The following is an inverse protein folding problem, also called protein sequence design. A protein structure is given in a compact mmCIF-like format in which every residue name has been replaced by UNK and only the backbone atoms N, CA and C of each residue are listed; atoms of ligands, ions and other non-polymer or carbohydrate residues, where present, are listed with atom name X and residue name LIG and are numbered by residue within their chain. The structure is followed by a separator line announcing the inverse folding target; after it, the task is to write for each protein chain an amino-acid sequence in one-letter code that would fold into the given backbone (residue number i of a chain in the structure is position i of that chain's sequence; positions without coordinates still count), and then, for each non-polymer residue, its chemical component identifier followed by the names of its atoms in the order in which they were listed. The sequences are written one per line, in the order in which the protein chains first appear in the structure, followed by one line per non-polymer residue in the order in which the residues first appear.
data_IF_804719755640
#
_entry.id   IF_804719755640
#
_cell.length_a   1.000
_cell.length_b   1.000
_cell.length_c   1.000
_cell.angle_alpha   90.00
_cell.angle_beta   90.00
_cell.angle_gamma   90.00
#
_symmetry.space_group_name_H-M   'P 1'
#
loop_
_entity.id
_entity.type
_entity.pdbx_description
1 polymer ?
#
# COMPACT_ATOMS: atom_id res chain seq x y z
N UNK A 1 -14.08 -5.14 2.76
CA UNK A 1 -12.97 -4.56 3.00
C UNK A 1 -11.82 -5.30 1.79
N UNK A 2 -11.44 -4.72 1.58
CA UNK A 2 -10.32 -5.02 0.19
C UNK A 2 -8.54 -4.13 0.49
N UNK A 3 -7.78 -4.94 0.73
CA UNK A 3 -6.47 -4.54 0.10
C UNK A 3 -5.73 -5.54 -1.00
N UNK A 4 -5.25 -4.86 -2.25
CA UNK A 4 -4.27 -5.53 -3.16
C UNK A 4 -3.02 -5.55 -2.90
N UNK A 5 -2.51 -6.60 -2.06
CA UNK A 5 -1.45 -6.33 -2.18
C UNK A 5 -0.20 -6.69 -3.80
N UNK A 6 -0.71 -7.29 -4.65
CA UNK A 6 -0.31 -7.87 -6.10
C UNK A 6 -0.25 -6.41 -7.09
N UNK A 7 -1.09 -5.27 -6.79
CA UNK A 7 -1.18 -3.91 -7.30
C UNK A 7 -1.94 -4.65 -8.48
N UNK A 8 -1.31 -4.38 -9.94
CA UNK A 8 -1.90 -4.55 -11.25
C UNK A 8 -2.28 -6.68 -11.29
N UNK A 9 -1.46 -6.95 -10.44
CA UNK A 9 -1.89 -8.58 -10.20
C UNK A 9 -2.54 -9.14 -9.73
N UNK A 10 -3.61 -8.21 -8.72
CA UNK A 10 -4.66 -8.67 -7.97
C UNK A 10 -5.75 -9.36 -8.57
N UNK A 11 -6.41 -10.01 -8.02
CA UNK A 11 -7.23 -11.01 -8.36
C UNK A 11 -8.66 -11.08 -7.61
N UNK A 12 -8.35 -11.02 -6.03
CA UNK A 12 -9.12 -11.45 -5.18
C UNK A 12 -10.12 -10.04 -4.86
N UNK A 13 -10.38 -9.12 -5.56
CA UNK A 13 -11.03 -7.83 -5.67
C UNK A 13 -12.03 -8.05 -6.71
N UNK A 14 -11.81 -8.46 -8.14
CA UNK A 14 -12.74 -9.02 -9.03
C UNK A 14 -13.66 -10.18 -8.80
N UNK A 15 -12.80 -11.40 -8.40
CA UNK A 15 -13.20 -12.20 -8.09
C UNK A 15 -14.02 -12.59 -7.24
N UNK A 16 -14.40 -11.73 -5.66
CA UNK A 16 -15.40 -11.37 -4.65
C UNK A 16 -16.62 -10.51 -5.53
N UNK A 17 -16.39 -9.61 -5.76
CA UNK A 17 -17.20 -8.50 -6.79
C UNK A 17 -18.02 -9.18 -7.83
N UNK A 18 -17.33 -10.51 -8.43
CA UNK A 18 -18.49 -11.19 -9.06
C UNK A 18 -19.54 -12.33 -8.69
N UNK A 19 -18.24 -12.74 -7.61
CA UNK A 19 -19.38 -13.73 -6.74
C UNK A 19 -20.85 -12.82 -6.18
N UNK A 20 -20.31 -11.45 -5.61
CA UNK A 20 -21.54 -10.56 -5.12
C UNK A 20 -22.43 -9.95 -5.69
N UNK A 21 -22.37 -9.92 -7.16
CA UNK A 21 -23.02 -9.70 -8.51
C UNK A 21 -23.52 -10.69 -9.08
N UNK A 22 -23.52 -11.29 -8.96
CA UNK A 22 -23.78 -13.16 -9.59
C UNK A 22 -24.76 -13.52 -8.57
N UNK A 23 -24.53 -13.20 -7.04
CA UNK A 23 -25.71 -13.41 -6.06
C UNK A 23 -26.65 -12.29 -5.98
N UNK A 24 -27.12 -11.74 -6.60
CA UNK A 24 -27.64 -10.34 -7.24
C UNK A 24 -27.69 -9.43 -5.66
N UNK A 25 -27.11 -9.35 -5.28
CA UNK A 25 -26.70 -8.25 -4.07
C UNK A 25 -26.26 -7.10 -4.84
N UNK A 26 -26.97 -6.39 -4.00
CA UNK A 26 -26.72 -4.36 -4.57
C UNK A 26 -26.59 -3.69 -3.37
N UNK A 27 -25.95 -2.17 -4.01
CA UNK A 27 -26.14 -1.22 -2.79
C UNK A 27 -24.62 -1.35 -1.86
N UNK A 28 -23.96 -2.11 -2.25
CA UNK A 28 -22.75 -2.21 -1.68
C UNK A 28 -21.56 -0.83 -1.91
N UNK A 29 -21.09 -0.89 -0.54
CA UNK A 29 -19.86 -0.19 0.00
C UNK A 29 -18.49 -0.86 -0.08
N UNK A 30 -17.58 -0.42 -1.57
CA UNK A 30 -16.47 -0.86 -1.10
C UNK A 30 -15.29 -0.33 -0.41
N UNK A 31 -14.69 -0.65 0.76
CA UNK A 31 -13.86 -0.16 1.22
C UNK A 31 -12.44 -0.50 1.03
N UNK A 32 -11.48 -0.09 0.26
CA UNK A 32 -10.30 -0.54 -0.53
C UNK A 32 -8.73 0.48 0.45
N UNK A 33 -7.71 0.13 -0.15
CA UNK A 33 -6.47 0.26 0.75
C UNK A 33 -6.32 1.23 -0.78
N UNK A 34 -6.60 1.26 -1.39
CA UNK A 34 -6.35 1.67 -3.21
C UNK A 34 -7.19 0.55 -4.00
N UNK A 35 -7.68 1.38 -5.66
CA UNK A 35 -8.25 0.91 -6.85
C UNK A 35 -7.46 1.18 -7.91
N UNK A 36 -6.76 0.49 -8.68
CA UNK A 36 -6.19 0.26 -9.71
C UNK A 36 -6.58 0.02 -11.24
N UNK A 37 -6.01 -0.31 -12.28
CA UNK A 37 -6.92 -0.94 -13.53
C UNK A 37 -6.90 -2.13 -13.04
N UNK A 38 -6.18 -3.25 -12.22
CA UNK A 38 -6.61 -4.31 -12.21
C UNK A 38 -8.08 -4.41 -11.82
N UNK A 39 -8.70 -3.29 -11.38
CA UNK A 39 -9.55 -3.62 -10.62
C UNK A 39 -10.81 -2.97 -11.68
N UNK A 40 -10.40 -2.32 -13.36
CA UNK A 40 -11.29 -1.60 -14.22
C UNK A 40 -12.48 -2.55 -14.28
N UNK A 41 -13.00 -3.99 -14.05
CA UNK A 41 -14.05 -4.64 -14.42
C UNK A 41 -15.25 -3.97 -13.50
N UNK A 42 -14.78 -3.02 -12.40
CA UNK A 42 -15.29 -2.96 -11.07
C UNK A 42 -16.66 -2.09 -12.09
N UNK A 43 -16.44 -1.36 -13.29
CA UNK A 43 -17.15 -0.49 -13.72
C UNK A 43 -18.39 -0.60 -13.74
N UNK A 44 -18.81 -1.86 -14.46
CA UNK A 44 -19.52 -2.48 -14.79
C UNK A 44 -20.96 -2.79 -13.47
N UNK A 45 -19.86 -2.84 -12.39
CA UNK A 45 -20.92 -3.07 -11.19
C UNK A 45 -21.37 -1.65 -10.73
N UNK A 46 -20.26 -0.74 -10.78
CA UNK A 46 -20.91 0.97 -10.47
C UNK A 46 -22.30 1.03 -11.15
N UNK A 47 -21.62 0.94 -12.88
CA UNK A 47 -23.43 1.27 -13.36
C UNK A 47 -24.20 0.69 -13.22
N UNK A 48 -24.70 -0.85 -13.15
CA UNK A 48 -25.42 -1.72 -12.64
C UNK A 48 -25.98 -1.17 -11.40
N UNK A 49 -24.91 -0.53 -10.32
CA UNK A 49 -26.00 -0.39 -8.67
C UNK A 49 -25.48 -1.07 -7.87
N UNK A 50 -24.74 -2.13 -8.23
CA UNK A 50 -23.95 -3.32 -7.48
C UNK A 50 -23.59 -2.76 -6.44
N UNK A 51 -22.27 -1.55 -7.17
CA UNK A 51 -21.68 -0.35 -5.88
C UNK A 51 -21.97 0.60 -6.04
N UNK A 52 -22.41 0.93 -4.88
CA UNK A 52 -23.00 2.62 -4.96
C UNK A 52 -21.82 3.45 -4.29
N UNK A 53 -20.96 2.98 -3.34
CA UNK A 53 -20.11 3.92 -2.91
C UNK A 53 -18.29 3.04 -3.05
N UNK A 54 -17.79 3.55 -2.70
CA UNK A 54 -16.14 4.05 -2.51
C UNK A 54 -15.68 4.38 -1.54
N UNK A 55 -14.92 4.24 -0.63
CA UNK A 55 -14.03 4.77 0.67
C UNK A 55 -12.67 3.72 -0.07
N UNK A 56 -11.86 5.20 -0.26
CA UNK A 56 -10.12 4.37 -0.53
C UNK A 56 -9.12 5.60 -0.32
N UNK A 57 -8.15 5.16 -0.14
CA UNK A 57 -6.70 6.09 -0.55
C UNK A 57 -6.86 6.39 -1.63
N UNK A 58 -6.77 6.30 -2.75
CA UNK A 58 -6.39 6.33 -4.62
C UNK A 58 -7.59 5.24 -5.15
N UNK A 59 -7.92 5.75 -5.98
CA UNK A 59 -8.79 5.58 -7.03
C UNK A 59 -8.24 5.91 -8.16
N UNK A 60 -7.84 5.14 -9.00
CA UNK A 60 -6.79 4.87 -10.44
C UNK A 60 -7.79 4.59 -11.93
N UNK A 61 -7.53 4.75 -12.85
CA UNK A 61 -8.15 4.45 -14.56
C UNK A 61 -9.43 4.16 -14.56
N UNK A 62 -10.32 3.26 -15.08
CA UNK A 62 -11.48 3.80 -15.53
C UNK A 62 -12.49 3.93 -14.11
N UNK A 63 -12.13 3.12 -13.12
CA UNK A 63 -12.65 3.57 -11.88
C UNK A 63 -12.77 5.01 -11.70
N UNK A 64 -12.15 5.45 -11.59
CA UNK A 64 -11.75 6.97 -11.61
C UNK A 64 -12.30 7.73 -12.24
N UNK A 65 -12.20 7.56 -13.58
CA UNK A 65 -13.47 8.02 -14.43
C UNK A 65 -14.58 7.81 -14.87
N UNK A 66 -14.90 7.04 -14.22
CA UNK A 66 -16.44 6.39 -14.06
C UNK A 66 -16.66 7.51 -12.44
N UNK A 67 -16.16 7.65 -11.44
CA UNK A 67 -17.02 8.44 -10.58
C UNK A 67 -16.49 9.86 -10.89
N UNK A 68 -15.64 10.44 -11.73
CA UNK A 68 -15.66 11.62 -12.32
C UNK A 68 -16.66 12.12 -12.79
N UNK A 69 -17.30 11.27 -13.73
CA UNK A 69 -18.44 11.56 -14.83
C UNK A 69 -19.26 11.36 -13.88
N UNK A 70 -19.96 10.90 -12.93
CA UNK A 70 -21.37 10.69 -12.21
C UNK A 70 -21.61 9.35 -12.01
N UNK A 71 -20.84 8.51 -12.96
CA UNK A 71 -21.84 6.88 -12.54
C UNK A 71 -21.58 6.55 -11.27
N UNK A 72 -20.91 6.67 -9.97
CA UNK A 72 -21.55 6.28 -9.21
C UNK A 72 -22.58 7.01 -8.13
N UNK A 73 -23.68 6.10 -7.81
CA UNK A 73 -25.14 6.30 -7.22
C UNK A 73 -24.64 7.26 -5.86
N UNK A 74 -23.56 7.49 -4.87
CA UNK A 74 -23.50 7.47 -3.23
C UNK A 74 -22.26 7.87 -3.77
N UNK A 75 -21.26 7.79 -3.25
CA UNK A 75 -20.72 9.06 -2.44
C UNK A 75 -19.04 7.98 -2.95
N UNK A 76 -17.90 8.54 -3.20
CA UNK A 76 -16.00 8.46 -3.23
C UNK A 76 -15.74 8.86 -2.15
N UNK A 77 -15.45 8.43 -1.35
CA UNK A 77 -14.62 8.87 -0.23
C UNK A 77 -13.28 8.48 -0.31
N UNK A 78 -12.23 9.47 0.07
CA UNK A 78 -10.48 9.48 -0.24
C UNK A 78 -10.07 10.03 0.87
N UNK A 79 -9.24 8.89 1.74
CA UNK A 79 -8.89 9.04 3.04
C UNK A 79 -7.60 9.02 2.58
N UNK A 80 -6.18 9.54 3.39
CA UNK A 80 -4.91 9.67 3.47
C UNK A 80 -5.03 8.09 4.12
N UNK A 81 -3.82 7.27 4.43
CA UNK A 81 -3.40 5.95 4.84
C UNK A 81 -4.09 5.92 6.35
N UNK A 82 -3.57 7.23 7.32
CA UNK A 82 -3.40 6.86 8.83
C UNK A 82 -5.48 7.70 8.90
N UNK A 83 -5.62 8.27 7.63
CA UNK A 83 -7.11 8.66 7.60
C UNK A 83 -7.90 7.21 7.46
N UNK A 84 -7.73 6.51 6.57
CA UNK A 84 -8.67 5.31 6.57
C UNK A 84 -8.51 4.44 8.11
N UNK A 85 -7.24 4.34 8.25
CA UNK A 85 -7.46 3.59 9.76
C UNK A 85 -7.94 4.23 10.59
N UNK A 86 -7.29 5.76 10.96
CA UNK A 86 -8.51 6.32 11.74
C UNK A 86 -10.06 6.11 11.77
N UNK A 87 -10.88 6.12 10.77
CA UNK A 87 -12.28 6.03 10.40
C UNK A 87 -12.37 4.50 10.54
N UNK A 88 -11.93 3.46 10.51
CA UNK A 88 -11.59 2.11 10.77
C UNK A 88 -11.63 2.27 13.00
N UNK A 89 -11.13 2.76 13.17
CA UNK A 89 -10.34 2.90 14.75
C UNK A 89 -11.88 3.77 15.24
N UNK A 90 -12.37 4.59 14.72
CA UNK A 90 -13.34 5.55 15.60
C UNK A 90 -14.73 4.92 14.96
N UNK A 91 -14.90 4.05 14.49
CA UNK A 91 -16.30 3.51 13.73
C UNK A 91 -16.73 4.08 12.23
N UNK A 92 -16.22 5.96 12.54
CA UNK A 92 -16.48 6.22 11.01
C UNK A 92 -17.27 5.03 9.70
N UNK A 93 -15.93 4.21 9.71
CA UNK A 93 -16.23 3.18 8.66
C UNK A 93 -16.35 1.99 9.38
N UNK A 94 -17.33 1.62 9.18
CA UNK A 94 -17.04 -0.17 8.98
C UNK A 94 -17.12 -0.96 8.37
N UNK A 95 -16.32 -2.00 8.44
CA UNK A 95 -16.37 -2.86 7.50
C UNK A 95 -16.72 -4.19 8.09
N UNK A 96 -17.94 -4.76 7.13
CA UNK A 96 -19.01 -5.89 7.83
C UNK A 96 -18.28 -7.28 7.29
N UNK A 97 -17.12 -7.20 6.02
CA UNK A 97 -16.51 -8.28 5.65
C UNK A 97 -15.38 -7.60 5.18
N UNK A 98 -13.83 -7.88 5.66
CA UNK A 98 -12.99 -8.27 5.41
C UNK A 98 -12.18 -9.24 4.40
N UNK A 99 -12.50 -9.20 3.37
CA UNK A 99 -11.80 -10.17 2.10
C UNK A 99 -10.12 -10.00 1.85
N UNK A 100 -9.05 -11.13 2.10
CA UNK A 100 -7.80 -11.10 2.66
C UNK A 100 -7.35 -11.83 1.72
N UNK A 101 -6.78 -11.30 0.53
CA UNK A 101 -6.02 -12.40 -0.35
C UNK A 101 -4.68 -12.46 0.86
N UNK A 102 -3.80 -13.91 1.11
CA UNK A 102 -2.39 -14.04 1.78
C UNK A 102 -2.27 -15.58 0.94
N UNK A 103 -0.75 -15.42 0.47
CA UNK A 103 -0.12 -16.18 -0.31
C UNK A 103 -0.12 -17.29 0.47
N UNK A 104 -0.14 -17.50 2.26
CA UNK A 104 -0.26 -18.63 2.36
C UNK A 104 -1.07 -18.46 3.74
N UNK A 105 -1.96 -19.50 4.09
CA UNK A 105 -2.41 -19.75 5.45
C UNK A 105 -2.67 -20.94 5.65
N UNK A 106 -2.31 -21.15 7.14
CA UNK A 106 -2.97 -22.58 7.89
C UNK A 106 -4.71 -22.65 7.92
N UNK A 107 -5.06 -23.81 7.90
CA UNK A 107 -6.25 -24.06 8.39
C UNK A 107 -7.04 -23.53 9.41
N UNK A 108 -6.26 -22.76 10.55
CA UNK A 108 -7.11 -22.01 11.47
C UNK A 108 -6.82 -20.47 11.51
N UNK A 109 -6.64 -20.17 9.64
CA UNK A 109 -6.31 -18.92 10.01
C UNK A 109 -5.06 -17.99 10.19
N UNK A 110 -3.86 -18.71 10.37
CA UNK A 110 -3.10 -18.11 10.30
C UNK A 110 -2.20 -17.48 9.01
N UNK A 111 -2.03 -16.07 8.56
CA UNK A 111 -1.77 -15.43 7.51
C UNK A 111 -0.66 -15.52 7.26
N UNK A 112 0.39 -14.90 5.90
CA UNK A 112 1.56 -14.54 5.65
C UNK A 112 1.54 -14.02 4.42
N UNK A 113 2.56 -13.38 4.00
CA UNK A 113 2.91 -12.94 2.66
C UNK A 113 3.23 -13.15 2.20
N UNK A 114 4.41 -14.50 2.53
CA UNK A 114 5.51 -15.12 1.94
C UNK A 114 5.16 -16.49 2.53
N UNK A 115 6.26 -17.38 1.62
CA UNK A 115 5.84 -18.82 1.58
C UNK A 115 4.87 -19.43 0.68
N UNK A 116 4.84 -18.70 -0.43
CA UNK A 116 3.62 -19.76 -1.19
C UNK A 116 4.12 -19.09 -2.71
N UNK A 117 3.42 -19.72 -3.80
CA UNK A 117 3.52 -19.47 -5.20
C UNK A 117 3.24 -17.95 -5.25
N UNK A 118 2.57 -16.89 -4.70
CA UNK A 118 1.93 -15.95 -4.62
C UNK A 118 2.65 -14.60 -3.66
N UNK A 119 3.83 -14.48 -3.37
CA UNK A 119 4.43 -14.39 -2.40
C UNK A 119 4.23 -12.54 -2.67
N UNK A 120 3.73 -11.94 -1.58
CA UNK A 120 3.41 -10.58 -1.97
C UNK A 120 4.09 -9.42 -0.90
N UNK A 121 4.96 -10.35 -0.26
CA UNK A 121 5.09 -9.29 1.23
C UNK A 121 4.70 -9.15 2.45
N UNK A 122 4.46 -7.92 3.12
CA UNK A 122 3.53 -7.67 4.44
C UNK A 122 2.54 -7.64 3.75
N UNK A 123 1.46 -7.72 4.96
CA UNK A 123 0.40 -7.74 4.86
C UNK A 123 -0.68 -6.61 5.41
N UNK A 124 0.54 -5.55 5.68
CA UNK A 124 0.45 -4.44 6.54
C UNK A 124 -1.29 -3.89 6.56
N UNK A 125 -1.76 -3.39 5.93
CA UNK A 125 -3.16 -2.67 5.14
C UNK A 125 -4.25 -3.68 5.75
N UNK A 126 -4.00 -4.75 5.10
CA UNK A 126 -4.87 -6.08 5.64
C UNK A 126 -4.92 -6.08 7.22
N UNK A 127 -4.01 -6.36 7.94
CA UNK A 127 -3.95 -6.15 9.11
C UNK A 127 -5.16 -5.32 9.79
N UNK A 128 -5.26 -3.97 9.50
CA UNK A 128 -5.94 -2.98 10.29
C UNK A 128 -7.28 -3.57 9.84
N UNK A 129 -7.65 -3.52 8.12
CA UNK A 129 -9.14 -4.57 8.41
C UNK A 129 -9.94 -5.98 8.64
N UNK A 130 -8.55 -6.83 8.96
CA UNK A 130 -8.48 -7.88 9.87
C UNK A 130 -8.68 -7.58 11.74
N UNK A 131 -8.33 -6.16 11.98
CA UNK A 131 -8.77 -6.11 13.14
C UNK A 131 -9.93 -5.51 13.84
N UNK A 132 -10.59 -5.18 12.63
CA UNK A 132 -12.27 -4.09 13.31
C UNK A 132 -13.02 -4.14 12.08
N UNK A 133 -12.53 -5.15 11.09
CA UNK A 133 -14.07 -6.02 10.43
C UNK A 133 -14.96 -6.55 11.45
N UNK A 134 -16.23 -7.21 11.05
CA UNK A 134 -17.31 -7.87 11.60
C UNK A 134 -17.13 -9.29 11.15
N UNK A 135 -16.19 -9.76 10.11
CA UNK A 135 -16.26 -10.98 9.61
C UNK A 135 -15.29 -10.74 8.79
N UNK A 136 -13.76 -11.59 8.83
CA UNK A 136 -13.02 -11.45 8.31
C UNK A 136 -12.56 -12.86 7.10
N UNK A 137 -12.70 -13.00 6.07
CA UNK A 137 -12.21 -13.85 5.33
C UNK A 137 -10.97 -14.10 4.64
N UNK A 138 -10.23 -15.08 4.77
CA UNK A 138 -8.69 -15.26 4.57
C UNK A 138 -8.72 -16.11 3.39
N UNK A 139 -8.48 -15.26 1.75
CA UNK A 139 -8.55 -16.47 0.83
C UNK A 139 -7.26 -16.65 0.45
N UNK A 140 -6.54 -17.91 -0.06
CA UNK A 140 -4.65 -18.36 0.04
C UNK A 140 -5.42 -18.92 -1.53
N UNK A 141 -4.14 -19.25 -2.20
CA UNK A 141 -4.23 -20.31 -3.34
C UNK A 141 -2.60 -21.34 -2.60
N UNK A 142 -2.25 -21.53 -1.66
CA UNK A 142 -1.78 -22.34 -0.96
C UNK A 142 -1.64 -22.40 0.70
N UNK A 143 -2.88 -23.68 0.93
CA UNK A 143 -2.47 -23.58 1.95
C UNK A 143 -1.07 -25.05 2.89
N UNK A 144 -1.56 -24.55 4.30
CA UNK A 144 0.04 -24.66 4.88
C UNK A 144 -0.30 -25.36 5.96
N UNK A 145 0.11 -26.59 6.25
CA UNK A 145 -0.39 -27.11 7.66
C UNK A 145 0.07 -25.73 8.69
N UNK A 146 -0.82 -26.09 9.79
CA UNK A 146 -0.13 -25.52 11.03
C UNK A 146 1.08 -25.74 12.07
N UNK A 147 1.84 -25.07 12.58
CA UNK A 147 1.02 -23.49 12.98
C UNK A 147 2.21 -23.07 11.36
N UNK A 148 1.50 -21.60 10.91
CA UNK A 148 2.05 -20.76 10.05
C UNK A 148 2.59 -19.31 10.99
N UNK A 149 3.84 -20.08 11.13
CA UNK A 149 4.35 -18.45 11.93
C UNK A 149 5.76 -17.96 11.62
N UNK A 150 6.29 -16.83 12.01
CA UNK A 150 5.34 -15.71 12.45
C UNK A 150 4.18 -15.10 11.51
N UNK A 151 2.96 -15.18 12.27
CA UNK A 151 2.14 -14.88 11.22
C UNK A 151 1.86 -13.39 11.25
N UNK A 152 1.38 -12.96 9.88
CA UNK A 152 1.15 -11.33 9.56
C UNK A 152 -0.10 -11.05 10.57
N UNK A 153 -1.53 -12.05 10.10
CA UNK A 153 -2.68 -11.55 10.57
C UNK A 153 -2.98 -13.52 11.53
N UNK A 154 -3.00 -13.09 12.27
CA UNK A 154 -3.36 -14.57 13.46
C UNK A 154 -5.05 -15.14 13.16
N UNK A 155 -4.91 -16.14 13.65
CA UNK A 155 -6.32 -17.13 13.25
C UNK A 155 -7.31 -16.78 14.40
N UNK A 156 -6.98 -15.82 15.14
CA UNK A 156 -7.37 -15.08 15.99
C UNK A 156 -9.19 -13.78 15.87
N UNK A 157 -8.29 -13.30 14.40
CA UNK A 157 -8.85 -12.55 13.90
C UNK A 157 -9.99 -13.11 12.65
N UNK A 158 -9.81 -14.20 12.40
CA UNK A 158 -10.06 -14.98 10.82
C UNK A 158 -11.55 -16.05 11.23
N UNK A 159 -12.47 -15.18 10.52
CA UNK A 159 -13.64 -16.26 10.22
C UNK A 159 -13.67 -17.59 9.69
N UNK A 160 -12.88 -17.39 8.56
CA UNK A 160 -13.02 -17.97 7.48
C UNK A 160 -11.93 -18.22 6.88
N UNK A 161 -11.49 -19.38 5.75
CA UNK A 161 -10.33 -19.46 5.15
C UNK A 161 -10.76 -20.12 3.54
N UNK A 162 -10.16 -19.90 2.61
CA UNK A 162 -10.98 -19.92 1.68
C UNK A 162 -9.76 -20.29 0.49
N UNK A 163 -9.50 -21.77 -0.23
CA UNK A 163 -8.30 -22.10 -1.46
C UNK A 163 -8.96 -21.77 -2.56
N UNK A 164 -8.23 -20.79 -3.18
CA UNK A 164 -8.92 -20.79 -4.14
C UNK A 164 -7.06 -21.25 -5.65
N UNK A 165 -7.30 -21.30 -6.68
CA UNK A 165 -6.24 -21.25 -7.64
C UNK A 165 -5.19 -20.61 -7.26
N UNK A 166 -5.69 -19.17 -7.56
CA UNK A 166 -4.82 -18.23 -7.29
C UNK A 166 -5.68 -17.23 -7.40
N UNK A 167 -4.85 -16.28 -6.01
CA UNK A 167 -4.80 -14.94 -5.81
C UNK A 167 -4.31 -13.53 -6.15
N UNK A 168 -3.43 -13.78 -7.69
CA UNK A 168 -2.95 -13.02 -7.83
C UNK A 168 -1.36 -13.57 -8.69
N UNK A 169 -0.68 -11.85 -9.50
CA UNK A 169 -0.04 -12.59 -9.89
C UNK A 169 1.36 -11.78 -9.25
N UNK A 170 2.17 -12.41 -8.66
CA UNK A 170 3.55 -11.55 -7.93
C UNK A 170 4.42 -10.71 -9.06
N UNK A 171 4.52 -10.63 -10.39
CA UNK A 171 5.14 -10.91 -11.13
C UNK A 171 4.74 -9.19 -11.39
N UNK A 172 3.21 -8.47 -11.29
CA UNK A 172 2.67 -7.43 -11.66
C UNK A 172 2.83 -6.48 -10.59
N UNK A 173 3.62 -6.98 -9.43
CA UNK A 173 3.56 -5.79 -8.05
C UNK A 173 4.79 -4.57 -8.85
N UNK A 174 5.52 -4.81 -9.42
CA UNK A 174 6.76 -3.88 -9.74
C UNK A 174 5.73 -3.34 -11.19
N UNK A 175 5.01 -2.53 -11.24
CA UNK A 175 4.04 -1.36 -11.99
C UNK A 175 4.70 -0.56 -12.62
N UNK A 176 4.26 0.32 -13.64
CA UNK A 176 4.79 1.59 -13.74
C UNK A 176 5.55 2.33 -13.41
N UNK A 177 5.18 3.43 -12.53
CA UNK A 177 5.75 4.17 -11.23
C UNK A 177 6.71 3.72 -10.60
N UNK A 178 7.13 2.74 -9.84
CA UNK A 178 8.13 1.32 -9.23
C UNK A 178 9.04 1.51 -10.17
N UNK A 179 9.67 1.94 -11.13
CA UNK A 179 10.94 1.70 -11.74
C UNK A 179 11.86 2.88 -11.79
N UNK A 180 13.15 2.79 -11.69
CA UNK A 180 14.35 3.78 -11.98
C UNK A 180 13.89 4.62 -13.46
N UNK A 181 13.46 5.99 -13.25
CA UNK A 181 13.58 6.82 -14.67
C UNK A 181 14.93 7.31 -14.98
N UNK A 182 14.88 7.34 -16.46
CA UNK A 182 15.62 7.95 -17.70
C UNK A 182 15.09 9.54 -17.48
N UNK A 183 13.88 9.83 -17.47
CA UNK A 183 13.47 10.99 -18.17
C UNK A 183 14.45 12.15 -17.42
N UNK A 184 15.39 13.01 -17.84
CA UNK A 184 15.91 14.40 -17.55
C UNK A 184 15.68 15.11 -16.82
N UNK A 185 14.26 15.42 -16.23
CA UNK A 185 13.83 16.50 -15.62
C UNK A 185 13.74 15.66 -14.27
N UNK A 186 12.97 14.44 -14.43
CA UNK A 186 12.85 13.98 -12.91
C UNK A 186 14.26 13.00 -12.27
N UNK A 187 14.99 13.17 -13.04
CA UNK A 187 16.44 13.18 -12.75
C UNK A 187 17.08 14.04 -12.11
N UNK A 188 17.11 15.25 -12.55
CA UNK A 188 16.77 16.27 -12.27
C UNK A 188 16.00 17.18 -10.89
N UNK A 189 15.29 16.63 -10.77
CA UNK A 189 14.39 16.81 -9.94
C UNK A 189 14.94 15.80 -8.12
N UNK A 190 15.39 14.93 -8.91
CA UNK A 190 15.89 13.46 -7.60
C UNK A 190 17.30 14.82 -6.66
N UNK A 191 17.97 14.93 -8.06
CA UNK A 191 18.96 16.21 -7.64
C UNK A 191 18.72 17.06 -6.79
N UNK A 192 17.89 17.91 -7.33
CA UNK A 192 17.82 19.14 -6.39
C UNK A 192 16.51 18.63 -4.95
N UNK A 193 16.33 18.05 -4.91
CA UNK A 193 15.35 17.05 -3.96
C UNK A 193 17.01 16.27 -2.97
N UNK A 194 17.71 15.88 -3.62
CA UNK A 194 19.38 15.22 -2.83
C UNK A 194 19.91 16.85 -2.11
N UNK A 195 20.10 17.57 -2.73
CA UNK A 195 20.65 19.02 -2.51
C UNK A 195 19.90 19.78 -1.30
N UNK A 196 18.51 19.88 -1.62
CA UNK A 196 17.58 20.47 -0.53
C UNK A 196 17.73 19.68 0.77
N UNK A 197 18.08 18.02 1.11
CA UNK A 197 18.03 17.37 1.92
C UNK A 197 18.83 17.10 2.97
N UNK A 198 20.47 17.27 2.16
CA UNK A 198 21.65 17.27 2.64
C UNK A 198 22.00 18.83 2.81
N UNK A 199 21.54 19.67 3.25
CA UNK A 199 21.97 21.01 3.80
C UNK A 199 21.08 21.63 4.81
N UNK A 200 20.15 20.60 5.11
CA UNK A 200 19.17 20.40 6.53
C UNK A 200 20.02 20.20 7.57
N UNK A 201 19.55 21.10 8.39
CA UNK A 201 19.64 20.29 9.95
C UNK A 201 19.75 18.81 10.35
N UNK A 202 18.30 18.51 9.77
CA UNK A 202 17.84 17.42 9.64
C UNK A 202 18.95 15.76 9.10
N UNK A 203 19.51 16.37 7.80
CA UNK A 203 20.59 15.35 7.58
C UNK A 203 21.78 15.02 8.27
N UNK A 204 21.86 14.21 9.76
CA UNK A 204 22.47 13.53 10.45
C UNK A 204 22.40 12.14 10.36
N UNK A 205 23.35 11.68 11.24
CA UNK A 205 23.82 10.19 11.55
C UNK A 205 22.44 9.47 11.88
N UNK A 206 21.39 8.86 11.82
CA UNK A 206 20.63 8.25 12.89
C UNK A 206 19.63 9.46 11.99
N UNK A 207 19.14 9.75 11.06
CA UNK A 207 18.07 10.70 10.35
C UNK A 207 17.25 9.09 10.02
N UNK A 208 15.80 9.29 9.70
CA UNK A 208 14.83 8.90 9.28
C UNK A 208 14.04 9.16 7.87
N UNK A 209 13.71 8.76 6.99
CA UNK A 209 13.45 8.75 5.57
C UNK A 209 12.09 7.65 5.23
N UNK A 210 11.14 8.65 4.53
CA UNK A 210 10.20 7.65 3.42
C UNK A 210 10.37 8.51 2.06
N UNK A 211 10.02 7.42 1.11
CA UNK A 211 9.98 8.00 -0.08
C UNK A 211 8.86 6.97 -0.79
N UNK A 212 8.41 8.14 -1.63
CA UNK A 212 7.35 7.22 -2.76
C UNK A 212 7.36 6.34 -3.75
N UNK A 213 6.69 6.32 -4.23
CA UNK A 213 7.25 4.95 -5.41
C UNK A 213 7.35 5.43 -6.99
N UNK A 214 6.99 6.45 -6.74
CA UNK A 214 7.50 7.18 -8.36
C UNK A 214 8.97 7.34 -8.70
N UNK A 215 9.23 7.38 -10.16
CA UNK A 215 10.25 7.22 -10.83
C UNK A 215 11.41 8.77 -10.18
N UNK A 216 10.76 9.48 -9.91
CA UNK A 216 11.69 10.61 -9.16
C UNK A 216 11.53 10.32 -8.13
N UNK A 217 11.04 10.01 -7.13
CA UNK A 217 11.00 9.64 -5.75
C UNK A 217 12.33 8.47 -5.52
N UNK A 218 12.12 7.32 -6.25
CA UNK A 218 13.06 6.61 -6.67
C UNK A 218 14.58 7.16 -6.79
N UNK A 219 14.97 7.58 -7.83
CA UNK A 219 15.71 8.30 -8.43
C UNK A 219 16.76 9.40 -6.87
N UNK A 220 15.47 9.91 -6.20
CA UNK A 220 16.15 10.42 -4.88
C UNK A 220 16.88 9.73 -3.93
N UNK A 221 16.28 8.68 -4.00
CA UNK A 221 16.45 7.33 -3.01
C UNK A 221 17.71 7.04 -3.16
N UNK A 222 18.50 7.09 -4.88
CA UNK A 222 19.51 6.37 -5.27
C UNK A 222 20.88 7.77 -4.99
N UNK A 223 20.22 9.03 -5.62
CA UNK A 223 21.20 10.30 -5.07
C UNK A 223 21.58 10.39 -3.54
N UNK A 224 20.39 10.21 -2.88
CA UNK A 224 21.03 9.88 -1.29
C UNK A 224 21.87 9.26 -0.96
N UNK A 225 21.60 7.89 -1.34
CA UNK A 225 22.43 6.69 -0.76
C UNK A 225 23.85 6.83 -1.17
N UNK A 226 24.37 7.81 -2.44
CA UNK A 226 25.93 8.47 -2.83
C UNK A 226 25.96 9.53 -1.87
N UNK A 227 25.83 10.10 -0.94
CA UNK A 227 25.86 11.10 -0.80
C UNK A 227 26.28 11.06 1.02
N UNK A 228 25.14 10.23 1.52
CA UNK A 228 25.07 8.97 2.77
C UNK A 228 26.54 8.18 2.81
N UNK A 229 26.71 7.68 1.82
CA UNK A 229 27.95 6.88 1.55
C UNK A 229 29.62 7.45 1.49
N UNK A 230 29.36 8.53 1.04
CA UNK A 230 30.62 9.79 1.11
C UNK A 230 30.92 10.45 2.14
N UNK A 231 29.84 10.95 2.83
CA UNK A 231 29.44 11.40 4.25
C UNK A 231 29.47 10.79 5.11
N UNK A 232 29.87 9.13 5.41
CA UNK A 232 29.61 8.45 6.15
C UNK A 232 28.14 8.64 7.17
N UNK A 233 27.34 8.54 6.85
CA UNK A 233 25.54 9.08 7.55
C UNK A 233 25.00 8.29 6.99
N UNK A 234 24.06 7.03 8.67
CA UNK A 234 22.93 6.11 8.41
C UNK A 234 21.77 6.54 8.60
N UNK A 235 21.09 6.14 7.99
CA UNK A 235 19.58 6.03 8.64
C UNK A 235 19.29 5.36 9.70
N UNK A 236 18.45 5.78 10.19
CA UNK A 236 18.24 4.78 11.67
C UNK A 236 16.98 3.92 11.24
N UNK A 237 15.92 4.45 10.29
CA UNK A 237 14.85 3.22 9.53
C UNK A 237 14.58 4.09 8.03
N UNK A 238 13.99 3.01 7.47
CA UNK A 238 13.39 3.72 6.62
C UNK A 238 11.25 3.40 6.44
N UNK A 239 10.74 4.06 6.16
CA UNK A 239 9.26 3.43 6.11
C UNK A 239 8.43 4.15 5.13
N UNK A 240 7.22 2.63 5.02
CA UNK A 240 6.60 3.29 4.12
C UNK A 240 6.06 1.94 2.89
N UNK A 241 5.94 2.21 2.05
CA UNK A 241 5.85 1.52 0.50
C UNK A 241 7.44 1.09 -0.26
N UNK A 242 7.59 -0.16 0.50
CA UNK A 242 9.36 -0.20 -0.03
C UNK A 242 9.34 -1.15 -1.47
N UNK A 243 10.63 -0.55 -1.70
CA UNK A 243 10.92 -0.57 -3.15
C UNK A 243 12.99 -1.04 -3.04
N UNK A 244 13.63 -1.70 -4.32
CA UNK A 244 14.67 -2.25 -4.37
C UNK A 244 15.57 -1.22 -4.22
N UNK A 245 15.56 -0.18 -4.34
CA UNK A 245 16.87 1.10 -3.89
C UNK A 245 17.07 1.04 -2.03
N UNK A 246 15.69 1.00 -1.43
CA UNK A 246 15.58 1.22 -0.14
C UNK A 246 15.86 -0.28 0.70
N UNK A 247 15.56 -1.56 0.15
CA UNK A 247 16.63 -2.58 0.43
C UNK A 247 17.53 -2.90 0.39
N UNK A 248 18.28 -2.31 -0.66
CA UNK A 248 19.55 -1.99 -0.93
C UNK A 248 20.35 -1.19 -0.15
N UNK A 249 19.78 0.11 0.46
CA UNK A 249 20.09 0.71 1.71
C UNK A 249 19.97 -0.71 3.19
N UNK A 250 19.40 -1.50 3.22
CA UNK A 250 19.56 -2.50 4.00
C UNK A 250 20.84 -3.17 4.25
N UNK A 251 20.82 -3.89 2.68
CA UNK A 251 22.20 -4.62 2.72
C UNK A 251 23.12 -4.07 2.82
N UNK A 252 23.24 -2.63 2.26
CA UNK A 252 24.38 -1.98 2.14
C UNK A 252 25.56 -1.40 3.58
N UNK A 253 24.34 -1.69 4.62
CA UNK A 253 24.38 -1.21 5.82
C UNK A 253 23.89 0.36 6.39
N UNK A 254 23.39 0.59 5.32
CA UNK A 254 23.47 2.41 4.89
C UNK A 254 21.86 2.70 5.79
N UNK A 255 20.89 2.28 5.91
CA UNK A 255 19.79 1.70 6.71
C UNK A 255 19.82 0.80 8.49
N UNK A 256 19.60 1.46 9.10
CA UNK A 256 19.42 0.28 10.22
C UNK A 256 17.83 -0.64 10.17
N UNK A 257 16.97 -0.09 10.31
CA UNK A 257 15.45 -1.04 9.95
C UNK A 257 15.05 -0.22 8.56
N UNK A 258 14.30 -1.35 7.99
CA UNK A 258 13.12 -1.18 7.28
C UNK A 258 11.15 -0.97 8.49
N UNK A 259 10.79 -0.77 7.68
CA UNK A 259 9.81 -0.73 8.85
C UNK A 259 8.20 -0.55 7.46
N UNK A 260 8.42 -1.49 7.17
CA UNK A 260 7.35 -2.30 5.69
C UNK A 260 5.92 -2.13 6.01
N UNK A 261 5.19 -1.58 5.00
CA UNK A 261 3.70 -1.15 5.12
C UNK A 261 3.39 -2.00 3.03
N UNK A 262 3.95 -2.27 2.27
CA UNK A 262 3.83 -2.19 1.33
C UNK A 262 4.88 -2.71 0.40
N UNK A 263 4.84 -4.08 -0.20
CA UNK A 263 6.37 -4.06 -0.79
C UNK A 263 5.78 -3.28 -2.53
N UNK A 264 6.71 -2.84 -3.16
CA UNK A 264 6.13 -2.01 -4.35
C UNK A 264 7.31 -2.75 -5.72
N UNK A 265 7.89 -4.00 -5.21
CA UNK A 265 8.80 -4.75 -6.03
C UNK A 265 9.12 -6.24 -5.35
N UNK A 266 9.49 -7.29 -6.39
CA UNK A 266 10.21 -8.33 -5.89
C UNK A 266 11.18 -8.14 -4.85
N UNK A 267 11.78 -7.50 -5.50
CA UNK A 267 13.05 -7.09 -4.25
C UNK A 267 12.95 -6.67 -3.03
N UNK A 268 11.92 -6.10 -2.30
CA UNK A 268 11.12 -5.48 -1.71
C UNK A 268 10.45 -7.08 -0.95
N UNK A 269 9.89 -7.55 -1.57
CA UNK A 269 9.42 -8.92 -0.86
C UNK A 269 10.14 -9.92 -0.84
N UNK A 270 11.13 -10.06 -1.12
CA UNK A 270 12.84 -10.80 -0.99
C UNK A 270 13.19 -10.28 0.84
N UNK A 271 13.01 -9.07 0.97
CA UNK A 271 13.56 -8.19 1.40
C UNK A 271 13.01 -8.91 2.95
N UNK A 272 11.41 -8.77 2.77
CA UNK A 272 11.00 -9.37 4.12
C UNK A 272 11.41 -10.48 4.65
N UNK A 273 12.90 -11.36 4.33
CA UNK A 273 12.80 -12.16 5.14
C UNK A 273 14.15 -12.03 6.17
N UNK A 274 14.88 -10.37 5.67
CA UNK A 274 15.92 -9.96 6.78
C UNK A 274 15.32 -9.79 7.93
N UNK A 275 16.30 -10.31 8.73
CA UNK A 275 15.77 -9.20 10.65
C UNK A 275 15.60 -8.02 10.82
N UNK A 276 16.01 -7.19 9.86
CA UNK A 276 15.75 -5.94 10.27
C UNK A 276 15.20 -5.14 9.36
N UNK A 277 14.09 -5.97 8.76
CA UNK A 277 12.87 -5.68 7.70
C UNK A 277 11.69 -6.22 8.90
N UNK A 278 11.34 -5.03 9.37
CA UNK A 278 9.33 -5.43 10.14
C UNK A 278 8.36 -5.08 9.22
N UNK A 279 7.44 -6.16 9.54
CA UNK A 279 6.45 -5.65 9.17
C UNK A 279 5.82 -4.57 10.08
N UNK A 280 4.88 -3.73 9.55
CA UNK A 280 4.20 -2.93 10.71
C UNK A 280 2.88 -2.25 10.19
N UNK A 281 2.22 -2.77 10.61
CA UNK A 281 0.20 -2.45 10.47
C UNK A 281 0.32 -1.03 9.33
N UNK A 282 -0.68 -0.07 8.83
CA UNK A 282 -1.18 0.45 8.97
C UNK A 282 -1.57 1.63 10.29
N UNK A 283 -2.06 0.94 11.26
CA UNK A 283 -2.29 1.62 12.23
C UNK A 283 -0.83 1.87 13.26
N UNK A 284 0.23 0.85 12.97
CA UNK A 284 1.20 1.72 13.94
C UNK A 284 2.51 2.63 12.68
N UNK A 285 2.05 2.40 11.33
CA UNK A 285 2.35 3.92 10.33
C UNK A 285 2.03 4.74 10.59
N UNK A 286 0.40 5.08 10.80
CA UNK A 286 0.31 6.68 10.64
C UNK A 286 -1.29 6.47 10.83
N UNK A 287 -1.59 6.09 12.13
CA UNK A 287 -3.20 6.20 12.84
C UNK A 287 -2.99 7.11 13.84
N UNK A 288 -3.42 8.79 13.47
CA UNK A 288 -3.14 9.94 14.79
C UNK A 288 -3.59 9.47 15.92
N UNK A 289 -4.18 8.64 15.88
CA UNK A 289 -4.76 8.31 17.85
C UNK A 289 -3.55 7.27 18.35
N UNK A 290 -2.71 6.68 17.61
CA UNK A 290 -1.53 6.09 18.28
C UNK A 290 -0.25 6.74 18.69
N UNK A 291 -0.12 6.58 19.90
CA UNK A 291 1.26 7.33 20.79
C UNK A 291 2.15 7.41 20.21
N UNK A 292 2.39 6.35 19.69
CA UNK A 292 3.93 6.11 19.07
C UNK A 292 3.69 5.90 17.28
N UNK A 293 2.95 6.44 16.32
CA UNK A 293 2.87 6.19 15.23
C UNK A 293 4.25 6.48 14.28
N UNK A 294 4.28 5.51 13.42
CA UNK A 294 6.02 5.91 12.50
C UNK A 294 5.98 7.57 11.92
N UNK A 295 4.86 7.88 11.44
CA UNK A 295 4.95 9.32 10.75
C UNK A 295 5.74 10.21 11.68
N UNK A 296 5.27 10.01 13.20
CA UNK A 296 5.64 11.14 13.97
C UNK A 296 7.18 11.31 14.43
N UNK A 297 7.52 10.17 13.48
CA UNK A 297 9.35 10.36 13.97
C UNK A 297 10.29 10.45 12.45
N UNK A 298 9.31 11.05 11.38
CA UNK A 298 9.81 10.91 10.21
C UNK A 298 10.72 12.57 10.57
N UNK A 299 11.66 12.40 10.09
CA UNK A 299 12.65 13.77 9.34
C UNK A 299 12.53 13.95 8.12
N UNK A 300 11.78 13.22 7.11
CA UNK A 300 12.20 13.76 5.81
C UNK A 300 10.91 12.34 4.60
N UNK A 301 10.56 12.94 4.38
CA UNK A 301 9.20 12.61 3.33
C UNK A 301 9.45 12.97 1.95
N UNK A 302 9.83 12.43 0.61
CA UNK A 302 10.31 12.59 -0.54
C UNK A 302 8.73 11.88 -1.26
N UNK A 303 7.47 12.97 -1.68
CA UNK A 303 6.56 12.29 -2.31
C UNK A 303 6.36 13.28 -3.63
N UNK A 304 5.28 12.65 -4.71
CA UNK A 304 5.15 13.38 -5.72
C UNK A 304 3.44 14.06 -5.72
N UNK A 305 3.42 15.29 -6.30
CA UNK A 305 2.12 15.55 -6.34
C UNK A 305 1.61 16.13 -7.74
N UNK A 306 0.16 15.68 -7.90
CA UNK A 306 -0.03 15.93 -9.67
C UNK A 306 0.24 17.64 -9.81
N UNK A 307 0.25 18.82 -8.90
CA UNK A 307 -0.17 20.33 -9.11
C UNK A 307 0.56 20.61 -7.33
N UNK A 308 1.28 21.84 -7.54
CA UNK A 308 1.48 22.10 -6.40
C UNK A 308 1.32 23.81 -6.94
N UNK A 309 0.68 24.74 -5.79
CA UNK A 309 0.82 26.44 -5.85
C UNK A 309 1.70 26.83 -5.28
N UNK A 310 1.52 28.05 -5.53
CA UNK A 310 2.63 29.33 -4.52
C UNK A 310 2.59 29.28 -3.81
N UNK A 311 1.40 28.43 -2.87
CA UNK A 311 1.59 28.83 -1.08
C UNK A 311 1.75 26.73 -0.96
N UNK A 312 2.31 26.34 -1.82
CA UNK A 312 2.70 24.61 -1.15
C UNK A 312 1.62 24.53 -1.22
N UNK A 313 0.20 24.30 -1.47
CA UNK A 313 -0.75 23.53 -1.42
C UNK A 313 -0.60 22.29 -2.51
N UNK A 314 -0.27 20.88 -2.03
CA UNK A 314 -0.20 19.80 -3.03
C UNK A 314 -2.06 19.21 -3.33
N UNK A 315 -2.01 19.10 -4.72
CA UNK A 315 -3.26 18.02 -5.04
C UNK A 315 -2.59 17.12 -5.89
N UNK A 316 -3.15 15.91 -5.02
CA UNK A 316 -2.75 14.57 -5.60
C UNK A 316 -3.56 13.30 -5.83
N UNK A 317 -4.44 14.00 -6.06
CA UNK A 317 -6.16 13.37 -5.93
C UNK A 317 -6.88 13.39 -7.25
N UNK A 318 -7.02 14.79 -7.43
CA UNK A 318 -7.68 15.07 -9.00
C UNK A 318 -6.69 15.90 -9.85
N UNK A 319 -6.75 15.49 -11.52
CA UNK A 319 -6.16 16.64 -11.92
C UNK A 319 -7.15 17.91 -12.27
N UNK A 320 -6.15 18.40 -12.79
CA UNK A 320 -7.39 20.90 -13.45
C UNK A 320 -8.14 20.40 -13.74
N UNK A 321 -8.70 19.32 -14.74
CA UNK A 321 -10.07 19.63 -15.16
C UNK A 321 -10.67 18.75 -13.97
N UNK A 322 -10.86 17.94 -12.58
CA UNK A 322 -11.44 17.63 -11.45
C UNK A 322 -11.60 16.15 -11.69
N UNK A 323 -10.82 15.17 -12.78
CA UNK A 323 -10.72 13.98 -12.95
C UNK A 323 -9.85 13.04 -11.93
N UNK A 324 -10.21 12.34 -11.16
CA UNK A 324 -9.77 11.57 -10.14
C UNK A 324 -8.81 10.52 -10.83
N UNK A 325 -7.57 10.89 -10.54
CA UNK A 325 -6.43 10.19 -11.32
C UNK A 325 -4.69 9.78 -10.40
N UNK A 326 -5.46 9.67 -9.33
CA UNK A 326 -4.47 9.90 -7.67
C UNK A 326 -4.73 8.68 -6.52
#
# INVERSE_FOLDING_TARGET
GFHHHFREGDYVVNMVMKEIHDMGIKDITICASSLGKAHDPLVEYIEDGTITNIQSSGVRGKIGEAISNGKLKGLAIMRSHGGRVRALVTGETQIDIAFIGTPTCDEYGNCRGIGGKSDCGVLSYAMSDAFHANKVVAITDCMVPFPNFPAHISMTKVDYVVEVDQIGDPKKIATGAAKPTTDMRKLMMADYCTQFVVNTPYFKDGFSYQTGVGGASIASTISLAKVMKERNIRMRFGVGGLTKPMCDLLINGQVDALLDTQDFDLAAVESVKDLHHFRISAGEYANPFNKGAVVNKLDFVILAALEVDVHFNCNVVVDSNGMITG
#
